data_IF_557075060881
#
_entry.id   IF_557075060881
#
_cell.length_a   1.000
_cell.length_b   1.000
_cell.length_c   1.000
_cell.angle_alpha   90.00
_cell.angle_beta   90.00
_cell.angle_gamma   90.00
#
_symmetry.space_group_name_H-M   'P 1'
#
loop_
_entity.id
_entity.type
_entity.pdbx_description
1 polymer ?
#
# COMPACT_ATOMS: atom_id res chain seq x y z
N UNK A 1 25.94 4.79 -27.22
CA UNK A 1 24.76 4.11 -26.94
C UNK A 1 23.77 4.72 -26.66
N UNK A 2 22.83 5.04 -27.21
CA UNK A 2 21.15 5.35 -26.43
C UNK A 2 20.23 4.00 -25.68
N UNK A 3 20.36 4.85 -24.62
CA UNK A 3 19.59 4.08 -23.79
C UNK A 3 17.95 3.77 -24.54
N UNK A 4 17.86 2.19 -24.33
CA UNK A 4 16.40 2.12 -24.43
C UNK A 4 15.10 2.47 -23.88
N UNK A 5 14.18 2.82 -24.83
CA UNK A 5 13.00 3.96 -23.89
C UNK A 5 12.32 3.09 -22.69
N UNK A 6 12.44 1.60 -22.42
CA UNK A 6 12.52 1.24 -21.00
C UNK A 6 13.23 1.42 -20.06
N UNK A 7 15.01 1.77 -20.20
CA UNK A 7 15.43 2.54 -19.08
C UNK A 7 15.50 3.64 -18.75
N UNK A 8 14.68 4.71 -19.50
CA UNK A 8 14.44 5.92 -19.76
C UNK A 8 13.15 5.99 -18.51
N UNK A 9 12.35 5.20 -18.66
CA UNK A 9 11.09 4.91 -18.11
C UNK A 9 11.36 4.77 -16.19
N UNK A 10 12.09 3.66 -16.68
CA UNK A 10 12.61 3.05 -14.84
C UNK A 10 13.74 4.31 -14.14
N UNK A 11 14.25 5.23 -14.86
CA UNK A 11 15.19 6.44 -14.57
C UNK A 11 14.15 7.30 -14.05
N UNK A 12 13.54 7.65 -14.66
CA UNK A 12 12.34 8.69 -14.66
C UNK A 12 11.28 8.11 -13.29
N UNK A 13 11.46 6.88 -13.35
CA UNK A 13 10.60 6.82 -12.10
C UNK A 13 11.19 6.51 -10.47
N UNK A 14 12.50 6.35 -10.71
CA UNK A 14 13.59 6.46 -9.48
C UNK A 14 13.98 7.87 -9.41
N UNK A 15 13.96 8.96 -10.06
CA UNK A 15 14.27 10.18 -10.04
C UNK A 15 12.90 10.92 -9.39
N UNK A 16 11.39 10.11 -9.31
CA UNK A 16 10.83 11.05 -9.24
C UNK A 16 10.09 10.66 -7.93
N UNK A 17 10.43 9.33 -7.18
CA UNK A 17 10.67 8.54 -6.09
C UNK A 17 10.58 9.26 -4.91
N UNK A 18 11.68 9.61 -5.06
CA UNK A 18 11.69 10.53 -3.43
C UNK A 18 10.82 11.91 -3.31
N UNK A 19 10.19 12.47 -4.19
CA UNK A 19 9.05 12.94 -4.01
C UNK A 19 8.16 12.51 -3.77
N UNK A 20 7.51 11.29 -4.38
CA UNK A 20 6.33 11.03 -3.46
C UNK A 20 6.15 9.48 -2.87
N UNK A 21 7.63 9.75 -2.10
CA UNK A 21 7.64 8.65 -1.15
C UNK A 21 7.10 8.95 0.16
N UNK A 22 7.36 10.43 0.49
CA UNK A 22 6.74 10.67 1.45
C UNK A 22 5.27 10.64 1.86
N UNK A 23 4.22 10.69 1.47
CA UNK A 23 3.10 10.79 0.95
C UNK A 23 2.27 9.30 0.89
N UNK A 24 3.28 8.09 -0.17
CA UNK A 24 2.97 7.14 -0.43
C UNK A 24 3.27 6.18 1.34
N UNK A 25 4.60 6.32 2.00
CA UNK A 25 4.85 6.07 3.39
C UNK A 25 3.13 6.80 4.43
N UNK A 26 3.23 7.67 4.20
CA UNK A 26 2.14 8.17 5.38
C UNK A 26 1.03 7.25 4.66
N UNK A 27 0.45 7.07 3.40
CA UNK A 27 -1.05 5.78 3.68
C UNK A 27 -0.29 4.93 4.01
N UNK A 28 0.81 4.24 4.01
CA UNK A 28 0.87 2.73 4.60
C UNK A 28 0.29 3.14 6.31
N UNK A 29 1.05 4.29 6.68
CA UNK A 29 0.90 4.06 8.57
C UNK A 29 -0.84 4.41 8.38
N UNK A 30 -1.28 5.43 7.71
CA UNK A 30 -2.78 5.52 7.87
C UNK A 30 -3.07 4.44 8.52
N UNK A 31 -3.00 3.74 6.84
CA UNK A 31 -3.92 1.94 6.88
C UNK A 31 -3.50 1.60 7.72
N UNK A 32 -2.53 1.63 9.07
CA UNK A 32 -2.11 0.82 9.69
C UNK A 32 -3.10 1.06 10.60
N UNK A 33 -2.80 2.31 11.19
CA UNK A 33 -4.02 2.91 11.83
C UNK A 33 -5.19 2.40 11.74
N UNK A 34 -5.88 2.91 10.86
CA UNK A 34 -7.47 1.99 10.32
C UNK A 34 -7.29 0.92 10.50
N UNK A 35 -6.46 -0.31 10.37
CA UNK A 35 -6.94 -1.41 10.32
C UNK A 35 -6.73 -1.59 11.98
N UNK A 36 -6.03 -1.63 12.95
CA UNK A 36 -5.75 -1.17 14.29
C UNK A 36 -7.18 -0.75 14.89
N UNK A 37 -7.98 0.12 14.32
CA UNK A 37 -8.83 0.52 14.50
C UNK A 37 -10.47 0.12 14.00
N UNK A 38 -10.64 -0.84 13.43
CA UNK A 38 -11.10 -1.77 12.43
C UNK A 38 -11.05 -2.95 13.50
N UNK A 39 -10.08 -3.48 13.79
CA UNK A 39 -10.20 -4.85 14.89
C UNK A 39 -11.01 -4.72 15.95
N UNK A 40 -11.24 -3.39 16.77
CA UNK A 40 -12.26 -3.39 17.85
C UNK A 40 -13.24 -2.62 16.91
N UNK A 41 -13.52 -1.90 16.25
CA UNK A 41 -14.82 -1.40 15.31
C UNK A 41 -15.14 -2.37 13.89
N UNK A 42 -15.38 -3.45 13.36
CA UNK A 42 -15.90 -3.96 12.60
C UNK A 42 -16.62 -3.83 11.48
N UNK A 43 -17.74 -3.03 12.07
CA UNK A 43 -19.18 -2.87 12.16
C UNK A 43 -18.88 -1.23 11.45
N UNK A 44 -17.80 -0.87 11.22
CA UNK A 44 -17.61 1.14 11.17
C UNK A 44 -17.44 1.09 9.62
N UNK A 45 -18.31 0.99 8.71
CA UNK A 45 -18.30 0.98 7.10
C UNK A 45 -17.41 2.38 6.93
N UNK A 46 -17.17 3.43 7.51
CA UNK A 46 -16.53 4.36 7.02
C UNK A 46 -15.37 4.07 7.33
N UNK A 47 -14.58 4.13 8.90
CA UNK A 47 -13.03 3.18 8.54
C UNK A 47 -12.64 1.93 7.93
N UNK A 48 -13.84 1.62 7.58
CA UNK A 48 -13.22 0.17 6.18
C UNK A 48 -12.89 1.06 5.27
N UNK A 49 -14.00 1.86 4.45
CA UNK A 49 -14.34 2.69 3.68
C UNK A 49 -12.57 3.60 3.42
N UNK A 50 -12.01 4.09 4.29
CA UNK A 50 -10.69 4.86 4.61
C UNK A 50 -9.67 4.24 4.30
N UNK A 51 -10.08 2.72 5.21
CA UNK A 51 -8.64 1.80 5.12
C UNK A 51 -8.50 0.95 3.25
N UNK A 52 -9.85 1.22 2.67
CA UNK A 52 -9.53 0.77 1.35
C UNK A 52 -8.52 2.26 0.38
N UNK A 53 -9.44 3.16 0.57
CA UNK A 53 -8.85 3.79 -0.26
C UNK A 53 -7.54 4.77 0.33
N UNK A 54 -6.96 4.28 1.42
CA UNK A 54 -5.64 4.11 1.85
C UNK A 54 -4.74 3.40 0.85
N UNK A 55 -5.11 1.75 0.97
CA UNK A 55 -4.27 0.68 -0.04
C UNK A 55 -5.00 1.02 -0.84
N UNK A 56 -5.60 1.31 -1.95
CA UNK A 56 -5.88 2.13 -3.11
C UNK A 56 -4.49 2.94 -3.61
N UNK A 57 -4.30 3.97 -2.55
CA UNK A 57 -3.80 4.59 -2.75
C UNK A 57 -2.36 4.04 -2.98
N UNK A 58 -2.09 3.69 -1.79
CA UNK A 58 -0.59 2.66 -1.85
C UNK A 58 -0.62 1.81 -3.39
N UNK A 59 -1.14 1.25 -3.68
CA UNK A 59 -1.00 0.09 -4.50
C UNK A 59 -1.11 0.45 -5.90
N UNK A 60 -1.62 1.48 -6.13
CA UNK A 60 -1.69 2.94 -7.17
C UNK A 60 0.07 3.96 -7.67
N UNK A 61 0.65 4.04 -6.33
CA UNK A 61 1.39 4.89 -6.33
C UNK A 61 2.75 3.27 -6.26
N UNK A 62 2.88 2.50 -5.44
CA UNK A 62 3.70 1.58 -5.42
C UNK A 62 4.21 0.85 -7.04
N UNK A 63 2.89 0.28 -7.42
CA UNK A 63 2.59 -0.06 -8.60
C UNK A 63 3.39 1.26 -10.04
N UNK A 64 3.11 2.27 -9.54
CA UNK A 64 3.77 2.95 -11.02
C UNK A 64 5.40 3.65 -10.03
N UNK A 65 5.64 3.09 -9.31
CA UNK A 65 7.29 3.30 -8.89
C UNK A 65 8.17 1.95 -8.86
N UNK A 66 7.14 1.31 -9.16
CA UNK A 66 7.76 -0.29 -9.37
C UNK A 66 8.25 -1.08 -8.15
N UNK A 67 7.66 -0.79 -7.30
CA UNK A 67 7.42 -1.49 -5.73
C UNK A 67 6.43 -2.99 -6.10
N UNK A 68 6.70 -3.87 -6.62
CA UNK A 68 5.89 -4.78 -6.99
C UNK A 68 5.48 -5.89 -5.89
N UNK A 69 5.96 -5.86 -4.59
CA UNK A 69 5.46 -6.68 -3.52
C UNK A 69 4.57 -6.03 -2.82
N UNK A 70 5.12 -4.42 -2.16
CA UNK A 70 3.94 -3.84 -1.86
C UNK A 70 2.57 -3.46 -3.02
N UNK A 71 2.73 -3.41 -4.28
CA UNK A 71 1.58 -2.66 -4.99
C UNK A 71 0.56 -4.09 -4.69
N UNK A 72 1.12 -5.39 -4.52
CA UNK A 72 0.45 -6.65 -4.57
C UNK A 72 -0.02 -6.63 -3.21
N UNK A 73 0.54 -6.65 -1.99
CA UNK A 73 0.46 -6.78 -0.44
C UNK A 73 -0.81 -5.32 -0.14
N UNK A 74 -0.78 -4.07 -0.97
CA UNK A 74 -1.60 -3.38 -0.90
C UNK A 74 -3.01 -4.06 -1.83
N UNK A 75 -3.45 -4.16 -2.38
CA UNK A 75 -4.13 -4.80 -3.22
C UNK A 75 -4.87 -5.98 -2.49
N UNK A 76 -4.09 -7.22 -2.02
CA UNK A 76 -4.48 -8.20 -0.92
C UNK A 76 -5.30 -7.20 -0.15
N UNK A 77 -4.53 -6.04 0.79
CA UNK A 77 -5.79 -5.59 1.72
C UNK A 77 -6.74 -5.39 1.20
N UNK A 78 -6.98 -4.46 0.31
CA UNK A 78 -8.54 -4.25 -0.31
C UNK A 78 -9.28 -5.16 -0.59
N UNK A 79 -8.79 -6.40 -1.26
CA UNK A 79 -9.61 -7.40 -1.41
C UNK A 79 -9.86 -8.22 -0.47
N UNK A 80 -9.30 -8.27 0.60
CA UNK A 80 -10.08 -8.48 2.14
C UNK A 80 -10.59 -7.44 2.71
N UNK A 81 -10.94 -6.76 2.65
CA UNK A 81 -11.52 -5.62 3.43
C UNK A 81 -12.71 -5.00 2.73
N UNK A 82 -12.98 -5.96 1.41
CA UNK A 82 -13.99 -5.74 0.50
C UNK A 82 -15.19 -7.00 0.60
N UNK A 83 -14.48 -8.02 1.34
CA UNK A 83 -15.57 -8.86 1.56
C UNK A 83 -16.93 -8.93 2.47
N UNK A 84 -17.25 -9.56 2.87
CA UNK A 84 -18.40 -9.22 3.69
C UNK A 84 -18.07 -9.65 5.10
N UNK A 85 -17.09 -9.91 5.95
CA UNK A 85 -17.06 -10.55 7.11
C UNK A 85 -15.55 -10.48 7.19
N UNK A 86 -15.33 -9.65 8.24
CA UNK A 86 -14.23 -8.99 8.62
C UNK A 86 -13.96 -10.21 9.89
N UNK A 87 -12.62 -11.02 10.08
CA UNK A 87 -12.44 -11.63 10.93
C UNK A 87 -10.88 -11.36 11.84
N UNK A 88 -10.74 -11.64 12.96
CA UNK A 88 -10.05 -10.88 13.55
C UNK A 88 -7.93 -11.63 12.96
N UNK A 89 -8.38 -13.09 12.18
CA UNK A 89 -7.41 -13.64 11.51
C UNK A 89 -7.13 -13.03 9.50
N UNK A 90 -8.15 -12.08 9.61
CA UNK A 90 -8.07 -11.31 8.10
C UNK A 90 -7.20 -9.89 8.41
N UNK A 91 -7.43 -9.38 9.83
CA UNK A 91 -6.97 -7.84 10.37
C UNK A 91 -5.69 -8.00 10.30
N UNK A 92 -5.61 -9.40 10.96
CA UNK A 92 -3.53 -9.70 11.51
C UNK A 92 -2.80 -9.79 9.64
N UNK A 93 -3.86 -10.29 9.07
CA UNK A 93 -3.11 -10.86 7.34
C UNK A 93 -3.26 -9.25 6.58
N UNK A 94 -3.79 -8.26 7.03
CA UNK A 94 -3.78 -6.90 6.88
C UNK A 94 -2.69 -6.22 6.96
N UNK A 95 -2.58 -6.83 8.41
CA UNK A 95 -1.20 -5.77 9.20
C UNK A 95 0.21 -6.47 8.59
N UNK A 96 0.23 -7.80 7.92
CA UNK A 96 1.32 -8.25 7.58
C UNK A 96 1.84 -8.25 6.12
N UNK A 97 0.51 -7.13 5.38
CA UNK A 97 0.87 -6.86 4.52
C UNK A 97 1.26 -5.85 4.22
N UNK A 98 0.65 -4.47 5.21
CA UNK A 98 1.48 -3.30 5.88
C UNK A 98 3.00 -3.43 5.97
N UNK A 99 3.20 -4.65 6.57
CA UNK A 99 4.95 -4.28 7.11
C UNK A 99 5.63 -5.09 5.56
N UNK A 100 5.03 -6.01 4.94
CA UNK A 100 6.01 -5.88 3.58
C UNK A 100 5.67 -4.63 2.87
N UNK A 101 4.93 -3.63 2.74
CA UNK A 101 4.88 -2.31 1.80
C UNK A 101 5.66 -1.61 2.85
N UNK A 102 6.01 -1.44 4.61
CA UNK A 102 7.02 -0.99 5.22
C UNK A 102 8.53 -1.32 4.44
N UNK A 103 8.77 -2.25 4.50
CA UNK A 103 10.23 -2.98 4.38
C UNK A 103 10.37 -3.08 2.99
N UNK A 104 9.31 -2.81 1.87
CA UNK A 104 9.92 -2.39 0.41
C UNK A 104 9.83 -1.06 0.32
N UNK A 105 9.15 -0.40 0.82
CA UNK A 105 9.06 1.47 0.48
C UNK A 105 10.02 1.83 1.57
N UNK A 106 10.85 1.03 2.50
CA UNK A 106 11.78 1.99 3.18
C UNK A 106 13.34 1.50 2.06
N UNK A 107 13.18 0.42 1.16
CA UNK A 107 14.59 0.75 0.63
C UNK A 107 14.64 1.97 -0.67
N UNK A 108 15.48 2.69 0.00
CA UNK A 108 15.77 4.00 -1.34
C UNK A 108 16.73 3.47 -1.82
N UNK A 109 16.24 2.89 -2.80
CA UNK A 109 17.01 3.15 -4.37
C UNK A 109 18.06 4.11 -4.69
#
# INVERSE_FOLDING_TARGET
MSPSRSTTIEQLRAELWPQAAPATRANVEELAGLLERLRTNRGDDELRAAAIACAHAVAGSAGVYGFADAARAAQQVETTLRTRELRDDAIDACLANVEVMRVELQVSR
#
